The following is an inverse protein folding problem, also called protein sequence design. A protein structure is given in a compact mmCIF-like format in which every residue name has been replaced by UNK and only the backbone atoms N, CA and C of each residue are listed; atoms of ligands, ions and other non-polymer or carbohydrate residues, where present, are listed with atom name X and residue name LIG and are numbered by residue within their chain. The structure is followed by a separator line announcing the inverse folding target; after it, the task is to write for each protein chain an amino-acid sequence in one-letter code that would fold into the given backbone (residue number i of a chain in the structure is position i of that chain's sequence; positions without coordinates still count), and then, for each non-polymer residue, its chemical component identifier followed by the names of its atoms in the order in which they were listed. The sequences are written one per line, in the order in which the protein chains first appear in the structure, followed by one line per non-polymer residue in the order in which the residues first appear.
data_IF_223037891133
#
_entry.id   IF_223037891133
#
_cell.length_a   1.000
_cell.length_b   1.000
_cell.length_c   1.000
_cell.angle_alpha   90.00
_cell.angle_beta   90.00
_cell.angle_gamma   90.00
#
_symmetry.space_group_name_H-M   'P 1'
#
loop_
_entity.id
_entity.type
_entity.pdbx_description
1 polymer ?
#
# COMPACT_ATOMS: atom_id res chain seq x y z
N UNK A 1 -10.94 -29.31 -12.05
CA UNK A 1 -11.33 -28.54 -11.46
C UNK A 1 -10.89 -27.64 -10.31
N UNK A 2 -10.08 -27.72 -9.32
CA UNK A 2 -9.28 -27.45 -8.75
C UNK A 2 -8.03 -26.74 -9.44
N UNK A 3 -7.44 -26.89 -10.11
CA UNK A 3 -6.23 -26.63 -10.78
C UNK A 3 -6.26 -25.35 -11.56
N UNK A 4 -7.67 -25.19 -12.40
CA UNK A 4 -8.42 -24.20 -13.02
C UNK A 4 -8.41 -22.47 -12.30
N UNK A 5 -9.04 -22.60 -11.10
CA UNK A 5 -9.58 -21.58 -10.09
C UNK A 5 -7.79 -21.28 -9.91
N UNK A 6 -7.02 -21.85 -9.46
CA UNK A 6 -5.96 -21.30 -8.81
C UNK A 6 -4.80 -20.69 -10.14
N UNK A 7 -5.00 -21.46 -10.99
CA UNK A 7 -4.49 -20.50 -12.58
C UNK A 7 -4.91 -19.11 -12.90
N UNK A 8 -6.65 -19.29 -12.34
CA UNK A 8 -6.78 -17.18 -12.38
C UNK A 8 -6.98 -16.74 -11.95
N UNK A 9 -6.57 -17.18 -10.12
CA UNK A 9 -6.14 -16.31 -9.50
C UNK A 9 -4.20 -15.97 -9.77
N UNK A 10 -3.41 -16.81 -10.29
CA UNK A 10 -2.12 -16.96 -10.65
C UNK A 10 -2.17 -15.87 -11.93
N UNK A 11 -3.09 -16.14 -12.93
CA UNK A 11 -3.27 -15.35 -14.00
C UNK A 11 -3.59 -13.62 -14.18
N UNK A 12 -4.62 -13.49 -12.95
CA UNK A 12 -4.18 -12.33 -12.35
C UNK A 12 -3.62 -11.51 -11.82
N UNK A 13 -2.62 -12.42 -10.95
CA UNK A 13 -1.37 -11.79 -10.41
C UNK A 13 0.26 -11.90 -11.40
N UNK A 14 0.29 -12.78 -12.36
CA UNK A 14 1.11 -12.61 -13.20
C UNK A 14 1.49 -11.84 -14.74
N UNK A 15 0.83 -10.76 -14.51
CA UNK A 15 1.00 -9.44 -15.11
C UNK A 15 1.84 -8.55 -14.83
N UNK A 16 3.20 -9.21 -15.03
CA UNK A 16 4.60 -8.06 -15.41
C UNK A 16 4.82 -7.31 -16.54
N UNK A 17 4.90 -6.27 -16.37
CA UNK A 17 4.19 -4.91 -17.31
C UNK A 17 5.64 -4.61 -18.49
N UNK A 18 5.87 -5.94 -18.81
CA UNK A 18 6.64 -5.67 -20.10
C UNK A 18 6.40 -5.62 -21.71
N UNK A 19 4.73 -5.49 -21.49
CA UNK A 19 4.04 -5.34 -22.94
C UNK A 19 3.15 -4.91 -23.25
N UNK A 20 2.97 -3.59 -23.23
CA UNK A 20 1.71 -2.69 -23.38
C UNK A 20 3.03 -1.21 -24.32
N UNK A 21 3.56 -1.49 -24.95
CA UNK A 21 3.19 -0.81 -26.37
C UNK A 21 3.34 -1.50 -27.73
N UNK A 22 2.87 -0.79 -28.66
CA UNK A 22 1.80 -1.30 -29.70
C UNK A 22 0.98 -1.82 -29.87
N UNK A 23 -0.69 -1.48 -29.87
CA UNK A 23 -1.43 -1.62 -30.88
C UNK A 23 -2.19 -0.23 -31.58
N UNK A 24 -2.23 -0.58 -32.81
CA UNK A 24 -2.78 0.69 -33.62
C UNK A 24 -4.71 0.59 -33.54
N UNK A 25 -5.42 1.34 -33.65
CA UNK A 25 -6.63 1.04 -33.66
C UNK A 25 -6.94 1.13 -34.98
N UNK A 26 -7.80 -0.65 -36.04
CA UNK A 26 -8.01 -0.08 -36.96
C UNK A 26 -10.07 -0.56 -37.03
N UNK A 27 -10.86 0.42 -37.62
CA UNK A 27 -12.23 0.62 -37.15
C UNK A 27 -13.08 0.65 -36.58
N UNK A 28 -14.08 1.80 -36.87
CA UNK A 28 -14.29 2.63 -35.81
C UNK A 28 -16.02 1.59 -36.01
N UNK A 29 -16.69 0.75 -36.37
CA UNK A 29 -18.15 0.79 -36.73
C UNK A 29 -18.27 -0.85 -35.95
N UNK A 30 -17.28 -1.54 -36.16
CA UNK A 30 -17.99 -2.76 -34.85
C UNK A 30 -17.64 -2.93 -33.38
N UNK A 31 -17.57 -1.94 -32.88
CA UNK A 31 -16.68 -1.54 -31.95
C UNK A 31 -17.58 -1.38 -30.84
N UNK A 32 -19.27 -1.16 -31.24
CA UNK A 32 -20.02 -0.62 -30.25
C UNK A 32 -20.92 -1.72 -29.67
N UNK A 33 -21.31 -2.59 -30.21
CA UNK A 33 -21.57 -4.14 -30.16
C UNK A 33 -20.88 -5.31 -29.43
N UNK A 34 -19.71 -5.13 -29.75
CA UNK A 34 -18.32 -5.14 -29.13
C UNK A 34 -17.72 -5.05 -27.73
N UNK A 35 -17.94 -3.68 -27.68
CA UNK A 35 -17.87 -3.11 -26.52
C UNK A 35 -19.17 -3.40 -24.99
N UNK A 36 -20.17 -3.40 -25.54
CA UNK A 36 -21.34 -3.57 -25.06
C UNK A 36 -21.37 -5.37 -24.22
N UNK A 37 -21.00 -6.34 -25.48
CA UNK A 37 -20.74 -7.95 -24.75
C UNK A 37 -19.65 -7.53 -24.41
N UNK A 38 -18.07 -7.56 -24.22
CA UNK A 38 -17.48 -7.26 -23.36
C UNK A 38 -17.52 -6.78 -22.15
N UNK A 39 -18.28 -5.41 -21.99
CA UNK A 39 -18.32 -5.19 -20.52
C UNK A 39 -19.71 -5.83 -19.89
N UNK A 40 -20.49 -6.85 -20.52
CA UNK A 40 -21.45 -8.19 -20.00
C UNK A 40 -20.63 -8.91 -19.35
N UNK A 41 -20.00 -9.38 -20.34
CA UNK A 41 -18.95 -10.35 -20.21
C UNK A 41 -18.11 -10.38 -19.01
N UNK A 42 -17.85 -9.07 -18.93
CA UNK A 42 -16.52 -8.54 -18.11
C UNK A 42 -17.26 -8.42 -16.37
N UNK A 43 -18.18 -8.08 -16.57
CA UNK A 43 -19.20 -7.83 -15.24
C UNK A 43 -19.45 -9.53 -14.86
N UNK A 44 -19.97 -10.48 -15.41
CA UNK A 44 -20.35 -11.87 -15.22
C UNK A 44 -19.02 -12.24 -14.91
N UNK A 45 -17.79 -12.22 -15.32
CA UNK A 45 -16.59 -12.88 -14.76
C UNK A 45 -16.49 -12.10 -13.55
N UNK A 46 -16.04 -10.61 -13.44
CA UNK A 46 -16.18 -10.22 -12.13
C UNK A 46 -16.65 -10.51 -10.78
N UNK A 47 -18.17 -10.92 -11.23
CA UNK A 47 -19.29 -11.83 -10.35
C UNK A 47 -19.00 -13.07 -10.54
N UNK A 48 -18.12 -13.82 -10.88
CA UNK A 48 -18.38 -15.19 -10.74
C UNK A 48 -16.58 -15.13 -10.00
N UNK A 49 -15.82 -14.27 -9.99
CA UNK A 49 -14.55 -14.49 -9.50
C UNK A 49 -14.80 -13.76 -8.07
N UNK A 50 -15.80 -13.12 -7.58
CA UNK A 50 -15.97 -12.72 -6.15
C UNK A 50 -16.97 -13.83 -5.24
N UNK A 51 -17.51 -14.75 -6.16
CA UNK A 51 -17.86 -15.68 -5.66
C UNK A 51 -17.40 -16.76 -5.89
N UNK A 52 -16.24 -17.12 -6.37
CA UNK A 52 -14.87 -18.00 -6.14
C UNK A 52 -14.81 -18.06 -5.45
N UNK A 53 -13.95 -16.13 -4.94
CA UNK A 53 -13.19 -15.78 -4.15
C UNK A 53 -14.12 -15.81 -2.18
N UNK A 54 -15.19 -15.59 -2.51
CA UNK A 54 -15.42 -16.01 -1.41
C UNK A 54 -16.19 -16.88 -0.51
N UNK A 55 -16.30 -18.51 -1.71
CA UNK A 55 -16.23 -19.84 -1.53
C UNK A 55 -14.94 -20.24 -0.79
N UNK A 56 -13.92 -19.92 -1.43
CA UNK A 56 -12.26 -20.01 -1.21
C UNK A 56 -12.12 -19.66 0.24
N UNK A 57 -12.46 -17.87 0.41
CA UNK A 57 -12.53 -17.57 1.73
C UNK A 57 -12.94 -18.11 3.23
N UNK A 58 -13.99 -18.82 2.67
CA UNK A 58 -14.93 -19.66 3.30
C UNK A 58 -14.39 -21.51 3.78
N UNK A 59 -13.83 -21.79 2.64
CA UNK A 59 -13.55 -23.43 3.18
C UNK A 59 -12.26 -23.15 3.38
N UNK A 60 -11.24 -22.33 2.88
CA UNK A 60 -10.08 -22.38 3.35
C UNK A 60 -9.78 -21.96 4.73
N UNK A 61 -10.46 -21.61 5.88
CA UNK A 61 -10.94 -20.91 7.24
C UNK A 61 -10.35 -21.95 8.25
N UNK A 62 -10.37 -23.63 7.79
CA UNK A 62 -10.56 -24.36 8.72
C UNK A 62 -8.93 -25.52 8.82
N UNK A 63 -8.48 -25.71 7.77
CA UNK A 63 -7.92 -27.07 7.93
C UNK A 63 -6.62 -26.98 6.74
N UNK A 64 -6.14 -25.84 6.21
CA UNK A 64 -5.06 -25.80 4.92
C UNK A 64 -3.95 -24.45 4.61
N UNK A 65 -3.97 -23.84 6.31
CA UNK A 65 -3.60 -22.68 6.61
C UNK A 65 -1.88 -22.07 5.74
N UNK A 66 -1.03 -23.07 6.40
CA UNK A 66 0.15 -22.58 6.11
C UNK A 66 1.00 -22.76 4.75
N UNK A 67 0.70 -23.59 4.41
CA UNK A 67 1.26 -24.00 2.69
C UNK A 67 0.76 -22.37 1.88
N UNK A 68 -0.56 -22.19 1.73
CA UNK A 68 -1.19 -21.12 1.15
C UNK A 68 -0.80 -19.82 1.61
N UNK A 69 -0.42 -19.30 2.72
CA UNK A 69 0.18 -18.10 3.52
C UNK A 69 1.36 -18.62 2.99
N UNK A 70 2.25 -19.39 2.79
CA UNK A 70 3.92 -19.70 2.34
C UNK A 70 3.96 -19.27 0.92
N UNK A 71 2.83 -19.92 0.18
CA UNK A 71 2.70 -19.25 -1.45
C UNK A 71 2.35 -18.03 -1.32
N UNK A 72 1.49 -17.42 -0.87
CA UNK A 72 1.22 -16.03 -1.34
C UNK A 72 1.92 -15.21 -0.76
N UNK A 73 3.00 -15.25 0.46
CA UNK A 73 3.81 -14.72 0.65
C UNK A 73 5.07 -14.42 0.04
N UNK A 74 5.63 -15.95 -0.54
CA UNK A 74 6.60 -15.96 -2.16
C UNK A 74 6.33 -14.83 -2.98
N UNK A 75 5.00 -15.05 -3.44
CA UNK A 75 4.42 -14.21 -4.41
C UNK A 75 4.44 -12.72 -4.01
N UNK A 76 3.89 -12.33 -2.59
CA UNK A 76 4.35 -10.48 -2.55
C UNK A 76 5.59 -10.41 -2.72
N UNK A 77 6.14 -10.96 -2.14
CA UNK A 77 7.82 -10.40 -2.65
C UNK A 77 8.38 -10.54 -4.00
N UNK A 78 9.38 -9.11 -4.23
CA UNK A 78 9.29 -9.37 -5.45
C UNK A 78 11.00 -10.46 -5.26
N UNK A 79 10.96 -10.86 -7.11
CA UNK A 79 12.46 -11.54 -7.29
C UNK A 79 13.45 -10.68 -6.58
N UNK A 80 14.54 -11.22 -5.91
CA UNK A 80 15.53 -10.25 -5.99
C UNK A 80 15.24 -9.25 -4.80
N UNK A 81 14.87 -8.76 -3.58
CA UNK A 81 14.45 -8.21 -2.73
C UNK A 81 15.45 -7.35 -2.61
N UNK A 82 16.47 -7.55 -2.20
CA UNK A 82 17.45 -6.70 -1.91
C UNK A 82 18.43 -5.67 -2.88
N UNK A 83 17.89 -6.56 -3.80
CA UNK A 83 18.90 -5.58 -5.20
C UNK A 83 18.36 -4.58 -5.48
N UNK A 84 16.32 -4.94 -5.62
CA UNK A 84 15.58 -3.87 -5.93
C UNK A 84 15.37 -2.98 -4.59
N UNK A 85 15.60 -3.24 -3.37
CA UNK A 85 15.52 -2.26 -2.63
C UNK A 85 16.48 -1.57 -2.54
N UNK A 86 18.18 -2.07 -2.94
CA UNK A 86 18.94 -0.93 -3.23
C UNK A 86 19.14 0.19 -4.39
N UNK A 87 18.39 -0.44 -5.38
CA UNK A 87 18.23 0.07 -6.56
C UNK A 87 17.18 1.00 -6.78
N UNK A 88 15.94 1.39 -5.59
CA UNK A 88 14.90 2.01 -5.02
C UNK A 88 14.82 2.82 -4.12
N UNK A 89 15.60 2.25 -2.84
CA UNK A 89 15.73 3.19 -1.73
C UNK A 89 15.89 4.46 -1.54
N UNK A 90 16.36 5.22 -2.92
CA UNK A 90 16.46 7.06 -2.89
C UNK A 90 15.24 7.62 -3.54
N UNK A 91 14.77 6.41 -3.99
CA UNK A 91 13.78 6.98 -4.73
C UNK A 91 12.25 7.49 -4.12
N UNK A 92 12.29 5.77 -3.39
CA UNK A 92 11.40 6.02 -1.88
C UNK A 92 11.58 6.59 -0.84
N UNK A 93 12.69 7.15 -0.38
CA UNK A 93 13.37 8.15 0.53
C UNK A 93 12.85 9.66 0.54
N UNK A 94 13.19 9.62 -1.02
CA UNK A 94 12.65 11.14 -1.60
C UNK A 94 11.07 11.85 -1.61
N UNK A 95 10.77 10.52 -2.23
CA UNK A 95 9.06 10.20 -2.15
C UNK A 95 8.55 10.46 -0.48
N UNK A 96 9.16 10.00 0.33
CA UNK A 96 8.53 9.66 1.69
C UNK A 96 8.72 11.29 2.42
N UNK A 97 10.50 11.36 2.33
CA UNK A 97 10.63 12.97 2.92
C UNK A 97 9.41 14.27 2.44
N UNK A 98 9.24 13.88 0.82
CA UNK A 98 7.85 14.60 0.23
C UNK A 98 6.64 14.48 1.14
N UNK A 99 6.73 13.12 1.03
CA UNK A 99 5.38 13.39 1.85
C UNK A 99 4.75 13.63 3.32
N UNK A 100 5.56 13.42 4.05
CA UNK A 100 6.14 13.79 5.01
C UNK A 100 6.36 15.10 5.70
N UNK A 101 6.89 16.13 4.85
CA UNK A 101 7.08 17.65 4.68
C UNK A 101 5.38 18.28 4.75
N UNK A 102 4.58 17.65 3.64
CA UNK A 102 3.40 18.07 3.59
C UNK A 102 2.40 17.60 4.07
N UNK A 103 2.63 16.79 5.32
CA UNK A 103 1.56 15.80 6.07
C UNK A 103 1.53 15.69 7.26
N UNK A 104 2.75 16.56 7.74
CA UNK A 104 3.05 16.42 9.25
C UNK A 104 2.37 17.97 9.24
N UNK A 105 1.33 17.56 10.46
CA UNK A 105 0.59 18.87 10.83
C UNK A 105 1.28 19.05 12.06
N UNK A 106 1.65 20.39 12.51
CA UNK A 106 2.07 20.94 13.29
C UNK A 106 1.50 20.05 15.02
N UNK A 107 1.71 20.74 15.92
CA UNK A 107 0.89 20.20 17.18
C UNK A 107 -0.11 21.80 17.40
N UNK A 108 -1.12 21.22 18.43
CA UNK A 108 -2.03 22.25 18.88
C UNK A 108 -2.76 22.93 17.97
N UNK A 109 -3.03 22.26 16.60
CA UNK A 109 -3.61 22.68 15.68
C UNK A 109 -5.05 22.65 16.09
N UNK A 110 -6.16 22.93 15.42
CA UNK A 110 -7.49 22.25 15.19
C UNK A 110 -8.18 21.62 13.91
N UNK A 111 -9.06 20.93 14.12
CA UNK A 111 -9.68 19.96 13.09
C UNK A 111 -10.40 21.10 12.01
N UNK A 112 -10.50 22.67 12.06
CA UNK A 112 -10.69 23.62 10.98
C UNK A 112 -9.43 23.93 10.56
N UNK A 113 -8.30 23.71 10.91
CA UNK A 113 -6.94 24.33 9.94
C UNK A 113 -6.74 23.99 8.54
N UNK A 114 -6.59 25.14 7.79
CA UNK A 114 -6.63 24.78 6.19
C UNK A 114 -5.88 23.66 5.85
N UNK A 115 -4.33 23.64 6.87
CA UNK A 115 -3.04 22.46 6.62
C UNK A 115 -4.05 21.22 6.76
N UNK A 116 -4.99 20.73 7.45
CA UNK A 116 -5.29 19.38 7.28
C UNK A 116 -6.23 19.27 6.25
N UNK A 117 -6.58 20.14 5.46
CA UNK A 117 -7.29 20.09 4.14
C UNK A 117 -6.11 19.80 2.68
N UNK A 118 -5.69 20.65 3.10
CA UNK A 118 -4.21 20.66 1.95
C UNK A 118 -3.43 19.53 1.92
N UNK A 119 -2.84 18.87 3.28
CA UNK A 119 -2.89 17.68 3.18
C UNK A 119 -2.95 16.50 2.34
N UNK A 120 -4.34 16.59 3.33
CA UNK A 120 -5.32 15.58 2.59
C UNK A 120 -5.36 15.63 1.06
N UNK A 121 -5.38 16.40 0.47
CA UNK A 121 -5.31 17.14 -0.95
C UNK A 121 -3.86 16.35 -1.55
N UNK A 122 -3.26 16.72 -1.12
CA UNK A 122 -1.45 16.35 -0.85
C UNK A 122 -1.08 15.07 -1.39
N UNK A 123 -2.09 14.21 -0.45
CA UNK A 123 -2.03 12.53 -0.56
C UNK A 123 -2.50 11.99 -1.71
N UNK A 124 -4.09 12.80 -1.80
CA UNK A 124 -5.13 12.34 -2.85
C UNK A 124 -4.58 12.54 -4.10
N UNK A 125 -3.76 13.50 -4.52
CA UNK A 125 -3.10 14.22 -6.09
C UNK A 125 -1.82 12.39 -5.94
N UNK A 126 -0.90 12.67 -4.70
CA UNK A 126 -0.41 11.06 -5.10
C UNK A 126 -1.11 9.95 -5.48
N UNK A 127 -1.83 9.44 -4.59
CA UNK A 127 -2.83 8.02 -4.92
C UNK A 127 -3.07 7.58 -6.77
N UNK A 128 -3.78 9.10 -6.47
CA UNK A 128 -4.76 8.99 -7.86
C UNK A 128 -4.01 9.48 -9.04
N UNK A 129 -3.19 10.46 -8.78
CA UNK A 129 -2.17 11.37 -9.86
C UNK A 129 -1.76 10.15 -10.79
N UNK A 130 -1.49 10.45 -12.39
CA UNK A 130 -0.91 9.05 -13.18
C UNK A 130 0.53 9.76 -13.12
N UNK A 131 1.32 10.37 -12.89
CA UNK A 131 2.77 10.67 -13.12
C UNK A 131 3.26 9.92 -11.65
N UNK A 132 2.81 9.36 -10.92
CA UNK A 132 3.17 9.38 -9.23
C UNK A 132 4.00 7.81 -9.50
N UNK A 133 5.28 7.24 -9.16
CA UNK A 133 5.32 5.36 -8.92
C UNK A 133 4.71 4.72 -8.04
N UNK A 134 4.35 3.63 -8.95
CA UNK A 134 3.54 2.59 -7.81
C UNK A 134 4.22 3.15 -5.99
N UNK A 135 5.51 2.73 -5.81
CA UNK A 135 6.29 2.93 -4.59
C UNK A 135 5.66 4.01 -3.36
N UNK A 136 5.64 5.00 -4.69
CA UNK A 136 5.05 6.64 -3.35
C UNK A 136 3.87 6.53 -3.57
N UNK A 137 3.26 5.89 -4.29
CA UNK A 137 1.60 5.62 -4.29
C UNK A 137 1.00 4.86 -3.13
N UNK A 138 1.67 3.77 -2.65
CA UNK A 138 2.02 2.83 -1.45
C UNK A 138 2.25 3.32 -0.13
N UNK A 139 2.75 4.30 -0.39
CA UNK A 139 3.60 5.02 0.99
C UNK A 139 2.99 6.04 1.02
N UNK A 140 2.20 7.09 0.05
CA UNK A 140 1.00 8.03 0.63
C UNK A 140 -0.14 7.24 1.00
N UNK A 141 -0.23 6.21 0.46
CA UNK A 141 -1.59 4.98 1.46
C UNK A 141 -1.45 4.84 2.20
N UNK A 142 -0.41 4.68 2.97
CA UNK A 142 -0.36 4.09 4.68
C UNK A 142 0.45 5.61 5.25
N UNK A 143 0.47 6.75 4.77
CA UNK A 143 0.64 8.19 4.92
C UNK A 143 -0.81 8.91 5.10
N UNK A 144 -1.88 8.33 4.63
CA UNK A 144 -3.18 8.58 4.51
C UNK A 144 -3.89 8.52 5.80
N UNK A 145 -3.62 6.93 6.36
CA UNK A 145 -3.83 6.51 7.05
C UNK A 145 -3.76 6.98 8.42
N UNK A 146 -2.10 7.22 8.65
CA UNK A 146 -1.46 7.99 9.82
C UNK A 146 -2.37 9.37 10.26
N UNK A 147 -2.16 9.81 8.51
CA UNK A 147 -2.82 11.55 8.50
C UNK A 147 -4.62 10.90 9.23
N UNK A 148 -4.97 10.27 8.68
CA UNK A 148 -6.46 10.04 9.23
C UNK A 148 -6.61 10.11 10.92
N UNK A 149 -5.74 9.31 11.65
CA UNK A 149 -5.48 8.76 12.89
C UNK A 149 -5.71 10.27 13.54
N UNK A 150 -4.14 10.74 12.92
CA UNK A 150 -4.05 12.12 13.36
C UNK A 150 -5.69 12.84 13.53
N UNK A 151 -5.87 13.31 12.43
CA UNK A 151 -6.78 14.10 12.46
C UNK A 151 -8.19 13.44 13.28
N UNK A 152 -8.53 12.50 13.75
CA UNK A 152 -9.21 11.49 14.20
C UNK A 152 -9.13 11.78 15.83
N UNK A 153 -7.38 12.20 16.56
CA UNK A 153 -7.22 12.43 17.71
C UNK A 153 -7.76 14.04 17.93
N UNK A 154 -6.94 15.00 16.94
CA UNK A 154 -7.73 16.21 16.69
C UNK A 154 -9.15 16.74 16.61
N UNK A 155 -9.70 15.85 16.11
CA UNK A 155 -11.34 16.17 16.43
C UNK A 155 -12.09 15.81 17.63
N UNK A 156 -11.42 14.66 18.05
CA UNK A 156 -11.26 14.05 19.81
C UNK A 156 -10.92 15.07 20.51
N UNK A 157 -9.81 16.04 20.59
CA UNK A 157 -9.57 17.26 20.86
C UNK A 157 -10.20 18.16 21.29
N UNK A 158 -10.85 18.69 19.91
CA UNK A 158 -11.81 19.72 19.88
C UNK A 158 -13.13 19.40 20.40
N UNK A 159 -13.40 18.10 20.07
CA UNK A 159 -15.06 17.89 20.75
C UNK A 159 -14.88 18.21 22.52
N UNK A 160 -13.69 17.45 22.90
CA UNK A 160 -13.37 17.79 24.79
C UNK A 160 -13.51 19.36 24.85
N UNK A 161 -13.05 20.12 23.84
CA UNK A 161 -13.01 21.29 24.12
C UNK A 161 -14.12 22.29 24.01
N UNK A 162 -14.94 21.70 23.04
CA UNK A 162 -16.46 22.38 22.92
C UNK A 162 -16.32 23.26 21.84
N UNK A 163 -14.90 22.83 20.98
CA UNK A 163 -15.19 23.48 19.63
C UNK A 163 -15.92 22.94 18.19
N UNK A 164 -16.47 21.88 18.48
CA UNK A 164 -16.97 20.84 17.77
C UNK A 164 -17.77 20.01 18.86
N UNK A 165 -19.51 20.24 18.04
CA UNK A 165 -20.49 19.32 18.98
C UNK A 165 -20.97 18.59 17.91
N UNK A 166 -20.73 17.10 18.57
CA UNK A 166 -21.12 15.73 17.80
C UNK A 166 -22.78 15.86 18.18
N UNK A 167 -23.10 15.02 16.83
CA UNK A 167 -24.79 15.01 16.57
C UNK A 167 -25.12 13.48 17.13
N UNK A 168 -26.15 13.60 17.75
CA UNK A 168 -26.71 11.63 17.65
C UNK A 168 -26.07 10.81 16.33
N UNK A 169 -25.79 9.87 16.78
CA UNK A 169 -25.69 9.39 15.16
C UNK A 169 -24.02 9.54 14.66
N UNK A 170 -23.87 10.54 14.55
CA UNK A 170 -22.09 11.32 14.21
C UNK A 170 -20.79 11.39 14.87
N UNK A 171 -20.21 10.45 14.73
CA UNK A 171 -19.20 10.27 16.24
C UNK A 171 -17.95 11.01 15.33
N UNK A 172 -16.72 11.28 16.30
CA UNK A 172 -15.04 11.93 15.55
C UNK A 172 -15.44 10.98 14.09
N UNK A 173 -15.24 9.77 13.72
CA UNK A 173 -14.74 9.24 12.53
C UNK A 173 -15.43 9.69 11.51
N UNK A 174 -17.32 9.97 11.58
CA UNK A 174 -18.18 10.92 11.20
C UNK A 174 -17.31 12.35 10.14
N UNK A 175 -16.82 12.98 11.48
CA UNK A 175 -16.44 13.95 10.88
C UNK A 175 -14.84 14.23 10.04
N UNK A 176 -14.13 13.02 10.51
CA UNK A 176 -12.98 12.86 9.69
C UNK A 176 -13.29 12.57 8.52
N UNK A 177 -13.89 11.84 8.30
CA UNK A 177 -14.28 11.42 6.97
C UNK A 177 -14.89 12.45 6.32
N UNK A 178 -16.29 13.59 6.32
CA UNK A 178 -16.52 14.42 5.99
C UNK A 178 -15.35 15.37 5.60
N UNK A 179 -14.22 15.61 6.59
CA UNK A 179 -13.30 16.65 5.97
C UNK A 179 -12.50 15.87 5.25
N UNK A 180 -12.60 14.64 5.03
CA UNK A 180 -11.43 13.99 4.03
C UNK A 180 -11.99 14.47 2.88
N UNK A 181 -14.10 13.87 2.37
CA UNK A 181 -14.68 14.59 1.48
C UNK A 181 -14.50 16.16 1.01
N UNK A 182 -14.69 16.94 2.00
CA UNK A 182 -14.38 18.28 1.61
C UNK A 182 -13.14 18.44 1.11
N UNK A 183 -11.99 17.51 1.41
CA UNK A 183 -10.42 17.80 0.78
C UNK A 183 -10.49 17.15 -0.73
N UNK A 184 -11.57 16.57 -1.28
CA UNK A 184 -11.41 16.17 -2.72
C UNK A 184 -11.53 17.51 -3.78
N UNK A 185 -11.17 17.16 -4.72
CA UNK A 185 -11.53 18.40 -6.24
C UNK A 185 -12.34 17.98 -6.80
N UNK A 186 -12.60 16.31 -7.06
CA UNK A 186 -14.01 15.97 -7.07
C UNK A 186 -15.02 15.64 -6.45
N UNK A 187 -16.30 15.94 -7.18
CA UNK A 187 -17.43 15.58 -6.36
C UNK A 187 -17.35 13.96 -5.56
N UNK A 188 -16.73 13.61 -4.90
CA UNK A 188 -16.96 11.97 -4.52
C UNK A 188 -17.74 11.51 -3.75
N UNK A 189 -18.60 10.08 -3.90
CA UNK A 189 -19.49 9.68 -2.61
C UNK A 189 -18.27 9.25 -1.15
N UNK A 190 -18.82 8.94 -0.43
CA UNK A 190 -18.81 8.76 1.41
C UNK A 190 -17.99 6.97 0.98
N UNK A 191 -18.75 6.47 -0.05
CA UNK A 191 -18.43 5.05 -0.21
C UNK A 191 -16.96 4.92 -0.95
N UNK A 192 -16.91 5.84 -2.11
CA UNK A 192 -15.34 5.83 -2.66
C UNK A 192 -14.29 6.04 -1.48
N UNK A 193 -14.60 6.78 -0.73
CA UNK A 193 -13.66 7.34 0.56
C UNK A 193 -13.34 6.08 1.70
N UNK A 194 -14.39 5.44 1.82
CA UNK A 194 -14.24 4.20 2.40
C UNK A 194 -13.66 2.83 2.01
N UNK A 195 -13.54 2.38 0.39
CA UNK A 195 -13.09 2.18 -0.31
C UNK A 195 -11.34 2.55 -0.14
N UNK A 196 -11.16 3.68 -0.30
CA UNK A 196 -9.59 4.07 -0.10
C UNK A 196 -8.61 3.80 1.03
N UNK A 197 -9.44 4.16 2.28
CA UNK A 197 -9.34 3.99 3.50
C UNK A 197 -9.46 2.68 3.86
N UNK A 198 -9.87 1.63 3.29
CA UNK A 198 -10.10 0.14 3.46
C UNK A 198 -8.62 -0.37 2.56
N UNK A 199 -8.91 -0.06 1.26
CA UNK A 199 -7.65 -0.33 0.65
C UNK A 199 -6.14 -0.17 1.26
N UNK A 200 -6.05 1.18 1.39
CA UNK A 200 -4.64 1.64 2.86
C UNK A 200 -4.79 0.81 3.90
N UNK A 201 -5.70 0.63 4.26
CA UNK A 201 -5.75 -0.16 5.74
C UNK A 201 -5.48 -2.14 5.42
N UNK A 202 -5.95 -2.37 4.58
CA UNK A 202 -5.55 -3.61 3.80
C UNK A 202 -3.85 -3.89 3.29
N UNK A 203 -3.67 -2.76 3.01
CA UNK A 203 -2.26 -2.81 2.33
C UNK A 203 -1.18 -2.12 3.56
N UNK A 204 -1.58 -1.65 4.43
CA UNK A 204 -1.10 -1.15 6.07
C UNK A 204 -1.09 -2.82 6.63
N UNK A 205 -2.47 -4.05 6.88
CA UNK A 205 -2.10 -5.00 7.82
C UNK A 205 -0.74 -5.66 6.53
N UNK A 206 -0.86 -5.73 5.19
CA UNK A 206 0.05 -6.43 4.55
C UNK A 206 1.37 -6.15 5.08
N UNK A 207 1.91 -5.33 5.22
CA UNK A 207 3.05 -4.45 5.34
C UNK A 207 3.28 -4.50 6.85
N UNK A 208 4.85 -5.40 6.99
CA UNK A 208 5.23 -5.36 8.73
C UNK A 208 5.83 -4.03 8.63
N UNK A 209 5.55 -2.90 9.69
CA UNK A 209 6.06 -1.95 10.01
C UNK A 209 7.36 -2.31 10.30
N UNK A 210 8.36 -1.14 9.05
CA UNK A 210 8.15 -0.02 8.70
C UNK A 210 8.11 0.33 7.46
N UNK A 211 7.46 1.43 7.00
CA UNK A 211 6.90 1.42 5.70
C UNK A 211 7.95 1.39 4.31
N UNK A 212 8.91 1.33 4.53
CA UNK A 212 10.30 1.56 3.54
C UNK A 212 9.83 -0.30 3.52
N UNK A 213 9.46 -1.15 4.36
CA UNK A 213 9.88 -2.54 3.48
C UNK A 213 8.28 -2.78 2.59
N UNK A 214 7.48 -1.86 2.10
CA UNK A 214 6.98 -1.73 1.10
C UNK A 214 7.37 -2.09 -0.52
N UNK A 215 8.48 -1.45 -0.15
CA UNK A 215 9.64 -1.68 -1.72
C UNK A 215 10.13 -3.29 -2.12
N UNK A 216 9.54 -4.03 -1.39
CA UNK A 216 9.78 -5.27 -1.39
C UNK A 216 8.71 -5.92 -2.01
N UNK A 217 7.78 -5.53 -1.90
CA UNK A 217 6.42 -6.18 -2.31
C UNK A 217 5.99 -6.21 -3.67
N UNK A 218 5.95 -6.91 -4.65
CA UNK A 218 5.22 -7.09 -5.54
C UNK A 218 4.00 -6.30 -6.54
N UNK A 219 3.91 -6.30 -6.86
CA UNK A 219 2.25 -5.34 -8.08
C UNK A 219 1.26 -6.47 -7.00
N UNK A 220 1.39 -7.41 -6.99
CA UNK A 220 0.79 -8.37 -6.22
C UNK A 220 -0.41 -7.82 -4.94
N UNK A 221 0.46 -7.09 -4.52
CA UNK A 221 0.02 -6.57 -2.69
C UNK A 221 -0.96 -5.65 -3.03
N UNK A 222 -1.28 -4.80 -4.37
CA UNK A 222 -2.64 -3.92 -4.76
C UNK A 222 -3.65 -4.87 -4.93
N UNK A 223 -3.44 -5.88 -5.58
CA UNK A 223 -4.35 -7.24 -6.00
C UNK A 223 -5.02 -7.61 -4.60
N UNK A 224 -3.95 -7.69 -3.48
CA UNK A 224 -4.78 -8.76 -2.54
C UNK A 224 -5.30 -7.47 -1.65
N UNK A 225 -4.92 -6.24 -1.48
CA UNK A 225 -5.49 -4.94 -0.44
C UNK A 225 -6.35 -4.73 -1.59
N UNK A 226 -6.80 -4.96 -2.21
CA UNK A 226 -8.41 -4.95 -2.63
C UNK A 226 -9.40 -5.73 -2.44
N UNK A 227 -10.32 -4.73 -1.87
CA UNK A 227 -11.48 -5.54 -1.05
C UNK A 227 -11.72 -6.71 -2.43
N UNK A 228 -11.81 -6.56 -3.94
CA UNK A 228 -12.17 -7.90 -4.92
C UNK A 228 -11.31 -9.30 -4.25
N UNK A 229 -10.24 -9.09 -3.56
CA UNK A 229 -9.49 -10.22 -3.12
C UNK A 229 -10.18 -11.37 -2.38
N UNK A 230 -10.98 -10.94 -1.86
CA UNK A 230 -11.90 -12.05 -0.67
C UNK A 230 -10.99 -12.57 -0.12
N UNK A 231 -10.00 -11.71 0.72
CA UNK A 231 -9.36 -12.39 1.93
C UNK A 231 -9.54 -11.44 2.99
N UNK A 232 -9.84 -12.02 4.24
CA UNK A 232 -10.17 -11.16 5.33
C UNK A 232 -8.78 -10.88 6.30
N UNK A 233 -9.19 -9.83 6.63
CA UNK A 233 -7.98 -9.23 7.28
C UNK A 233 -7.06 -10.19 8.40
N UNK A 234 -7.87 -11.32 8.95
CA UNK A 234 -6.82 -12.26 10.09
C UNK A 234 -6.11 -13.20 8.69
N UNK A 235 -6.80 -13.50 7.60
CA UNK A 235 -5.66 -14.10 6.28
C UNK A 235 -3.90 -12.83 6.07
N UNK A 236 -4.96 -11.48 5.91
CA UNK A 236 -3.62 -10.88 5.43
C UNK A 236 -2.48 -11.01 6.75
N UNK A 237 -3.17 -10.50 7.92
CA UNK A 237 -2.20 -10.85 9.26
C UNK A 237 -1.27 -11.46 9.15
N UNK A 238 -1.89 -12.87 9.00
CA UNK A 238 -1.16 -14.28 9.06
C UNK A 238 -0.15 -14.16 8.15
N UNK A 239 -0.60 -13.62 6.64
CA UNK A 239 0.60 -13.31 5.55
C UNK A 239 1.55 -12.58 6.08
N UNK A 240 1.25 -10.99 6.74
CA UNK A 240 2.07 -9.86 6.69
C UNK A 240 3.37 -10.41 8.16
N UNK A 241 2.75 -11.57 9.11
CA UNK A 241 3.38 -12.79 10.21
C UNK A 241 4.12 -13.67 9.72
N UNK A 242 4.28 -13.88 8.50
CA UNK A 242 4.85 -14.68 8.32
C UNK A 242 5.82 -14.32 7.06
N UNK A 243 5.74 -13.25 6.39
CA UNK A 243 6.73 -12.36 5.71
C UNK A 243 7.71 -12.04 6.42
N UNK A 244 6.89 -11.57 7.86
CA UNK A 244 8.02 -10.70 8.80
C UNK A 244 8.89 -11.97 9.70
N UNK A 245 8.71 -12.91 9.41
CA UNK A 245 9.15 -13.94 9.92
C UNK A 245 10.25 -14.80 8.83
N UNK A 246 9.92 -14.60 8.16
CA UNK A 246 10.98 -15.57 6.76
C UNK A 246 11.71 -14.06 6.47
N UNK A 247 11.90 -12.64 6.44
CA UNK A 247 12.88 -11.69 6.16
C UNK A 247 14.07 -11.40 6.67
N UNK A 248 14.80 -10.93 6.56
CA UNK A 248 16.22 -11.02 7.01
C UNK A 248 15.66 -9.54 8.20
N UNK A 249 16.30 -9.78 9.27
CA UNK A 249 16.48 -8.98 10.77
C UNK A 249 16.67 -7.92 10.04
N UNK A 250 18.20 -7.61 9.22
CA UNK A 250 18.62 -6.44 8.99
C UNK A 250 18.75 -5.96 8.13
N UNK A 251 17.37 -6.85 7.38
CA UNK A 251 16.79 -5.82 6.06
C UNK A 251 15.55 -4.93 6.97
N UNK A 252 14.60 -5.61 7.84
CA UNK A 252 13.98 -4.56 8.53
C UNK A 252 14.21 -3.97 9.41
N UNK A 253 15.51 -3.85 10.27
CA UNK A 253 16.26 -2.74 10.74
C UNK A 253 16.60 -1.58 9.80
N UNK A 254 16.63 -2.10 8.42
CA UNK A 254 17.71 -0.78 7.46
C UNK A 254 16.26 -0.07 7.21
N UNK A 255 15.08 -0.70 7.10
CA UNK A 255 13.89 -0.21 6.79
C UNK A 255 13.67 0.63 7.88
N UNK A 256 13.82 0.57 9.34
CA UNK A 256 13.19 0.88 10.70
C UNK A 256 13.88 2.43 10.82
N UNK A 257 15.41 1.86 10.71
CA UNK A 257 16.10 3.28 10.23
C UNK A 257 16.32 4.47 9.30
N UNK A 258 15.64 3.77 8.12
CA UNK A 258 15.38 4.79 7.42
C UNK A 258 14.25 5.77 7.13
N UNK A 259 12.98 5.19 7.99
CA UNK A 259 11.91 5.74 8.50
C UNK A 259 12.29 6.76 10.14
N UNK A 260 12.19 6.74 10.30
CA UNK A 260 13.57 7.13 12.07
C UNK A 260 13.66 8.39 11.42
N UNK A 261 15.06 8.04 10.85
CA UNK A 261 15.91 9.25 10.15
C UNK A 261 15.42 10.03 9.81
N UNK A 262 14.19 9.95 8.30
CA UNK A 262 13.75 10.50 7.51
C UNK A 262 12.54 11.26 8.75
N UNK A 263 11.63 10.95 9.47
CA UNK A 263 10.92 11.67 10.46
C UNK A 263 11.55 12.60 11.42
N UNK A 264 12.87 12.04 11.79
CA UNK A 264 13.64 13.13 12.44
C UNK A 264 14.06 14.18 12.36
N UNK A 265 14.31 14.16 10.52
CA UNK A 265 14.98 15.01 9.88
C UNK A 265 14.00 16.07 9.46
N UNK A 266 12.36 15.38 9.28
CA UNK A 266 11.26 16.64 9.01
C UNK A 266 11.16 17.20 10.11
N UNK A 267 11.27 16.50 11.65
CA UNK A 267 10.67 16.87 12.93
C UNK A 267 11.16 18.34 13.28
N UNK A 268 12.99 18.02 13.17
CA UNK A 268 13.66 18.95 13.26
C UNK A 268 13.82 20.19 12.38
N UNK A 269 13.20 19.89 11.38
CA UNK A 269 13.43 21.14 10.31
C UNK A 269 14.80 21.15 9.48
N UNK A 270 15.64 20.21 10.29
CA UNK A 270 17.08 19.94 9.52
C UNK A 270 17.11 19.67 7.91
N UNK A 271 18.06 20.11 6.92
CA UNK A 271 18.32 20.16 5.49
C UNK A 271 18.46 18.61 5.68
N UNK A 272 17.51 17.90 5.32
CA UNK A 272 18.23 16.28 5.05
C UNK A 272 18.95 16.21 3.60
N UNK A 273 19.88 15.36 3.50
CA UNK A 273 21.05 15.02 2.62
C UNK A 273 20.11 13.87 2.49
N UNK A 274 19.63 13.58 1.50
CA UNK A 274 18.55 12.48 1.05
C UNK A 274 19.69 11.19 0.36
N UNK A 275 20.83 12.06 -0.45
CA UNK A 275 21.62 11.16 -1.06
C UNK A 275 22.18 10.53 -0.45
N UNK A 276 23.34 11.31 0.77
CA UNK A 276 24.26 10.95 1.32
C UNK A 276 23.39 9.69 2.13
N UNK A 277 21.96 10.02 3.11
CA UNK A 277 21.32 8.86 3.76
C UNK A 277 21.04 7.88 2.57
N UNK A 278 20.33 7.87 1.54
CA UNK A 278 20.27 6.93 0.40
C UNK A 278 21.45 5.92 0.94
N UNK A 279 22.68 6.31 0.29
CA UNK A 279 23.88 6.14 -0.04
C UNK A 279 24.38 5.57 1.34
N UNK A 280 24.44 5.74 2.70
CA UNK A 280 24.88 5.51 3.58
C UNK A 280 23.91 3.66 3.88
N UNK A 281 22.75 4.02 3.63
CA UNK A 281 21.70 2.57 3.84
C UNK A 281 22.16 1.59 2.73
N UNK A 282 22.12 2.35 1.43
CA UNK A 282 22.87 1.02 0.01
C UNK A 282 24.40 0.59 0.86
N UNK A 283 25.36 1.28 1.28
CA UNK A 283 26.69 0.75 1.99
C UNK A 283 26.66 -0.31 2.88
N UNK A 284 25.87 -0.07 3.63
CA UNK A 284 25.15 -0.87 5.18
C UNK A 284 24.83 -2.19 4.21
N UNK A 285 23.91 -2.25 3.04
CA UNK A 285 23.26 -2.91 2.86
C UNK A 285 23.91 -4.06 1.71
N UNK A 286 24.43 -3.53 1.54
CA UNK A 286 25.70 -3.66 0.05
C UNK A 286 27.26 -4.59 0.89
N UNK A 287 27.46 -4.09 1.84
CA UNK A 287 28.48 -4.73 2.86
C UNK A 287 27.74 -6.00 3.66
N UNK A 288 26.70 -5.85 4.03
CA UNK A 288 26.05 -7.01 4.30
C UNK A 288 25.43 -8.18 3.30
N UNK A 289 25.09 -8.15 1.88
CA UNK A 289 24.93 -8.69 1.26
C UNK A 289 26.59 -9.50 0.52
N UNK A 290 27.56 -8.70 0.53
CA UNK A 290 28.71 -9.48 0.65
C UNK A 290 29.21 -10.25 1.32
N UNK A 291 29.31 -10.28 2.53
CA UNK A 291 29.65 -10.48 3.49
C UNK A 291 28.88 -12.38 3.61
N UNK A 292 27.49 -12.22 3.71
CA UNK A 292 26.57 -13.09 3.57
C UNK A 292 27.19 -13.81 2.53
N UNK A 293 27.65 -13.39 0.73
CA UNK A 293 27.82 -14.45 -0.07
C UNK A 293 29.33 -15.04 0.52
N UNK A 294 30.10 -14.38 1.33
CA UNK A 294 31.24 -15.12 1.27
C UNK A 294 31.16 -16.04 2.43
N UNK A 295 30.01 -16.05 3.07
CA UNK A 295 29.62 -16.94 4.53
C UNK A 295 29.29 -18.33 4.00
N UNK A 296 28.38 -18.19 3.02
CA UNK A 296 27.47 -19.36 2.37
C UNK A 296 27.67 -20.48 1.09
N UNK A 297 28.39 -19.33 0.40
CA UNK A 297 28.32 -19.94 -0.84
C UNK A 297 27.46 -20.05 -2.12
N UNK A 298 26.19 -20.00 -1.03
CA UNK A 298 24.70 -19.95 -1.99
C UNK A 298 24.07 -18.67 -1.99
N UNK A 299 23.73 -18.06 -3.07
CA UNK A 299 22.58 -17.05 -3.17
C UNK A 299 21.59 -17.97 -2.15
N UNK A 300 21.44 -17.49 -0.89
CA UNK A 300 20.53 -18.41 0.25
C UNK A 300 18.88 -17.86 -0.41
N UNK A 301 18.17 -18.55 -0.98
CA UNK A 301 17.13 -18.45 -1.19
C UNK A 301 16.26 -18.26 -0.63
N UNK A 302 16.62 -16.85 0.30
CA UNK A 302 15.61 -16.18 1.55
C UNK A 302 14.10 -16.60 1.42
N UNK A 303 13.51 -17.38 0.04
CA UNK A 303 12.26 -17.58 -0.10
C UNK A 303 11.76 -18.49 -0.94
N UNK A 304 12.86 -19.49 -1.03
CA UNK A 304 12.18 -21.13 -1.42
C UNK A 304 12.02 -21.95 -0.05
#
# INVERSE_FOLDING_TARGET
MQSETLNAVYAAMDIDEEDITNAEPRGKEKLGRRKRALGKAARTRSKYKQLSMRHLARTYSEERSPELVKEISCRLIRRDPLKFFVKHCEIALLGWLSILRATMLPENITSSDPRVVTAIKYLDNILYGQANSILVRRLAAIQLLYLLETVKQIVSSDYRQGRVQLKRGYGVSSIVMKIYMSAQDQLMTMGVLYERTRFARRLRELTVEPPFFLILYSNAAESLADRSSGFGMPMLEMIASHIEHVAPSKLITACKDLAQVAESAIRSGQACDTGRMALEVKQRLERWMKCTISTNGAYVDWWL
#
